data_IF_988670708100
#
_entry.id   IF_988670708100
#
_cell.length_a   1.000
_cell.length_b   1.000
_cell.length_c   1.000
_cell.angle_alpha   90.00
_cell.angle_beta   90.00
_cell.angle_gamma   90.00
#
_symmetry.space_group_name_H-M   'P 1'
#
loop_
_entity.id
_entity.type
_entity.pdbx_description
1 polymer ?
#
# COMPACT_ATOMS: atom_id res chain seq x y z
N UNK A 1 -16.39 -12.72 -3.83
CA UNK A 1 -15.90 -12.55 -2.38
C UNK A 1 -14.59 -11.46 -2.48
N UNK A 2 -14.72 -10.59 -1.41
CA UNK A 2 -13.49 -9.68 -1.27
C UNK A 2 -12.32 -10.82 -0.72
N UNK A 3 -11.35 -10.87 -0.98
CA UNK A 3 -10.15 -11.28 -0.52
C UNK A 3 -8.89 -10.69 -0.15
N UNK A 4 -8.12 -10.62 0.96
CA UNK A 4 -7.00 -9.56 1.53
C UNK A 4 -6.02 -10.84 1.63
N UNK A 5 -4.51 -10.38 1.32
CA UNK A 5 -3.33 -11.40 1.69
C UNK A 5 -2.23 -10.32 1.77
N UNK A 6 -1.68 -10.51 3.12
CA UNK A 6 -0.38 -9.76 2.93
C UNK A 6 0.58 -10.15 3.10
N UNK A 7 1.96 -9.75 2.80
CA UNK A 7 2.95 -10.66 3.40
C UNK A 7 4.39 -9.19 3.52
N UNK A 8 5.29 -9.42 4.13
CA UNK A 8 6.37 -8.57 4.66
C UNK A 8 6.77 -8.63 6.04
N UNK A 9 7.92 -8.11 6.27
CA UNK A 9 8.43 -7.24 7.75
C UNK A 9 8.72 -6.18 7.89
N UNK A 10 8.98 -5.50 9.22
CA UNK A 10 8.99 -4.44 9.14
C UNK A 10 10.68 -3.87 9.35
N UNK A 11 11.43 -4.76 9.01
CA UNK A 11 12.45 -4.35 8.93
C UNK A 11 13.10 -4.92 7.26
N UNK A 12 12.13 -5.70 6.93
CA UNK A 12 12.53 -6.36 5.58
C UNK A 12 12.60 -5.05 4.43
N UNK A 13 12.83 -5.95 3.51
CA UNK A 13 12.60 -4.61 2.12
C UNK A 13 11.24 -4.29 1.85
N UNK A 14 10.22 -4.50 1.86
CA UNK A 14 9.01 -3.97 1.78
C UNK A 14 7.94 -4.57 2.02
N UNK A 15 6.46 -4.65 2.71
CA UNK A 15 5.42 -4.73 2.75
C UNK A 15 4.91 -5.31 1.76
N UNK A 16 3.87 -6.32 1.25
CA UNK A 16 3.56 -6.26 0.36
C UNK A 16 1.88 -6.75 0.55
N UNK A 17 0.60 -6.17 -0.37
CA UNK A 17 -0.39 -5.89 -0.07
C UNK A 17 -1.34 -6.70 -1.21
N UNK A 18 -2.30 -7.84 -1.43
CA UNK A 18 -2.86 -8.64 -2.30
C UNK A 18 -4.28 -8.03 -2.12
N UNK A 19 -5.06 -7.93 -3.20
CA UNK A 19 -6.79 -8.05 -2.84
C UNK A 19 -7.54 -8.55 -3.87
N UNK A 20 -8.21 -9.49 -3.63
CA UNK A 20 -8.94 -9.68 -4.89
C UNK A 20 -10.40 -10.17 -4.82
N UNK A 21 -11.03 -10.53 -5.84
CA UNK A 21 -12.49 -9.80 -5.84
C UNK A 21 -13.31 -8.74 -6.51
N UNK A 22 -12.13 -7.84 -6.61
CA UNK A 22 -12.16 -6.57 -7.03
C UNK A 22 -13.37 -6.15 -8.95
N UNK A 23 -14.23 -5.74 -8.64
CA UNK A 23 -15.12 -5.42 -9.95
C UNK A 23 -14.33 -4.70 -11.13
N UNK A 24 -14.29 -4.82 -12.18
CA UNK A 24 -13.96 -4.24 -13.33
C UNK A 24 -14.22 -2.60 -13.50
N UNK A 25 -12.98 -1.67 -13.38
CA UNK A 25 -13.64 -0.18 -14.00
C UNK A 25 -14.04 0.44 -12.81
N UNK A 26 -13.47 0.26 -11.72
CA UNK A 26 -13.17 1.02 -9.97
C UNK A 26 -12.09 1.84 -10.95
N UNK A 27 -12.22 2.97 -10.84
CA UNK A 27 -10.81 3.99 -10.43
C UNK A 27 -10.24 3.68 -9.07
N UNK A 28 -9.04 4.08 -9.24
CA UNK A 28 -7.93 3.48 -7.89
C UNK A 28 -7.25 4.80 -8.18
N UNK A 29 -6.44 5.25 -7.18
CA UNK A 29 -5.49 6.41 -7.47
C UNK A 29 -4.96 6.98 -6.19
N UNK A 30 -3.26 6.60 -6.26
CA UNK A 30 -2.33 6.00 -5.90
C UNK A 30 -1.98 6.96 -4.51
N UNK A 31 -2.34 8.75 -5.14
CA UNK A 31 -1.99 9.92 -4.39
C UNK A 31 -3.28 9.69 -2.89
N UNK A 32 -4.61 9.12 -3.87
CA UNK A 32 -5.69 8.67 -2.96
C UNK A 32 -5.38 8.16 -1.19
N UNK A 33 -4.64 6.93 -1.66
CA UNK A 33 -4.54 5.51 -0.91
C UNK A 33 -3.18 6.44 -0.16
N UNK A 34 -2.40 7.19 -0.67
CA UNK A 34 -1.20 8.06 0.27
C UNK A 34 -1.51 9.03 1.07
N UNK A 35 -2.67 9.70 1.03
CA UNK A 35 -3.26 10.48 1.68
C UNK A 35 -3.73 9.20 2.92
N UNK A 36 -4.42 8.49 2.91
CA UNK A 36 -4.97 7.99 3.56
C UNK A 36 -3.57 6.86 4.75
N UNK A 37 -2.80 6.63 4.41
CA UNK A 37 -1.51 6.15 4.58
C UNK A 37 -0.73 7.23 5.64
N UNK A 38 -0.94 8.76 4.93
CA UNK A 38 -0.12 9.20 6.01
C UNK A 38 -1.36 9.90 7.18
N UNK A 39 -2.25 10.06 6.89
CA UNK A 39 -3.34 9.67 7.94
C UNK A 39 -3.56 9.20 8.77
N UNK A 40 -3.17 7.77 8.70
CA UNK A 40 -2.78 7.00 9.54
C UNK A 40 -1.55 6.82 10.34
N UNK A 41 -0.47 7.78 10.05
CA UNK A 41 0.85 7.89 10.95
C UNK A 41 0.02 8.89 11.97
N UNK A 42 -0.71 9.90 11.93
CA UNK A 42 -0.65 11.10 13.07
C UNK A 42 -1.91 10.45 14.14
N UNK A 43 -2.32 9.60 14.07
CA UNK A 43 -3.21 8.31 15.00
C UNK A 43 -2.59 8.73 16.28
N UNK A 44 -3.50 8.87 17.76
CA UNK A 44 -2.87 8.28 19.00
C UNK A 44 -2.37 7.75 18.94
N UNK A 45 -0.96 7.85 20.20
CA UNK A 45 0.02 6.50 20.64
C UNK A 45 1.02 6.15 19.51
N UNK A 46 1.26 6.80 18.57
CA UNK A 46 2.45 6.41 17.97
C UNK A 46 3.46 7.06 18.13
N UNK A 47 4.85 6.77 17.82
CA UNK A 47 6.00 7.02 18.62
C UNK A 47 6.78 8.16 17.59
N UNK A 48 7.85 8.55 18.18
CA UNK A 48 8.85 9.32 16.99
C UNK A 48 9.13 8.94 15.44
N UNK A 49 9.21 7.32 15.64
CA UNK A 49 9.75 7.22 14.00
C UNK A 49 8.28 7.43 13.02
N UNK A 50 6.95 6.89 13.29
CA UNK A 50 5.88 7.24 12.68
C UNK A 50 5.87 8.59 12.07
N UNK A 51 6.48 9.70 12.69
CA UNK A 51 6.66 10.82 12.03
C UNK A 51 7.44 11.12 10.71
N UNK A 52 8.55 10.39 10.90
CA UNK A 52 9.73 10.05 9.94
C UNK A 52 9.32 9.12 8.48
N UNK A 53 8.52 8.38 8.92
CA UNK A 53 8.44 7.54 7.76
C UNK A 53 7.22 8.35 6.39
N UNK A 54 7.66 8.10 5.63
CA UNK A 54 7.19 8.66 4.22
C UNK A 54 6.41 7.17 3.45
N UNK A 55 5.54 6.37 4.01
CA UNK A 55 4.95 5.23 3.29
C UNK A 55 4.60 5.52 2.23
N UNK A 56 5.20 5.19 1.15
CA UNK A 56 4.25 5.75 -0.26
C UNK A 56 3.91 4.18 -0.78
N UNK A 57 2.47 4.07 -1.39
CA UNK A 57 1.92 2.81 -2.18
C UNK A 57 2.73 3.15 -3.39
N UNK A 58 2.91 1.62 -3.85
CA UNK A 58 3.20 1.68 -5.43
C UNK A 58 1.95 0.43 -5.82
N UNK A 59 1.51 1.04 -6.76
CA UNK A 59 0.71 -0.58 -7.56
C UNK A 59 1.27 -0.96 -8.18
N UNK A 60 1.32 -2.43 -7.81
CA UNK A 60 2.12 -3.09 -8.99
C UNK A 60 1.54 -3.98 -10.24
N UNK A 61 0.52 -4.37 -9.63
CA UNK A 61 -0.22 -4.84 -11.24
C UNK A 61 -2.06 -4.81 -10.71
N UNK A 62 -3.09 -4.98 -11.50
CA UNK A 62 -4.58 -4.99 -11.33
C UNK A 62 -5.17 -3.69 -11.82
N UNK A 63 -4.38 -3.30 -12.61
CA UNK A 63 -4.78 -1.45 -13.12
C UNK A 63 -4.62 -1.64 -14.50
N UNK A 64 -5.56 -0.78 -14.75
CA UNK A 64 -4.98 -0.88 -16.35
C UNK A 64 -5.69 0.41 -16.71
N UNK A 65 -4.45 2.05 -17.20
CA UNK A 65 -5.07 3.01 -17.31
C UNK A 65 -5.95 4.05 -16.00
N UNK A 66 -5.55 3.21 -14.60
CA UNK A 66 -5.54 3.80 -13.40
C UNK A 66 -7.24 3.29 -12.99
N UNK A 67 -7.51 2.00 -13.34
CA UNK A 67 -8.99 1.66 -13.08
C UNK A 67 -8.50 -0.35 -12.95
N UNK A 68 -9.48 -0.90 -12.35
CA UNK A 68 -9.14 -2.33 -12.00
C UNK A 68 -9.95 -2.87 -13.19
N UNK A 69 -8.73 -3.77 -13.46
CA UNK A 69 -8.93 -4.64 -14.42
C UNK A 69 -9.53 -6.56 -13.98
N UNK A 70 -10.18 -6.63 -12.93
CA UNK A 70 -11.04 -7.48 -12.38
C UNK A 70 -9.74 -8.60 -11.94
N UNK A 71 -8.96 -8.96 -11.98
CA UNK A 71 -7.80 -9.30 -11.46
C UNK A 71 -6.77 -8.77 -10.26
N UNK A 72 -6.76 -9.57 -9.94
CA UNK A 72 -5.71 -9.59 -7.97
C UNK A 72 -5.00 -7.83 -8.38
N UNK A 73 -5.37 -7.05 -7.53
CA UNK A 73 -4.59 -5.64 -7.53
C UNK A 73 -3.34 -6.27 -6.57
N UNK A 74 -2.22 -5.59 -6.48
CA UNK A 74 -0.76 -5.72 -5.75
C UNK A 74 -0.43 -4.72 -5.55
N UNK A 75 -0.24 -4.50 -4.43
CA UNK A 75 0.19 -2.87 -3.64
C UNK A 75 1.59 -3.64 -3.16
N UNK A 76 2.57 -2.70 -3.00
CA UNK A 76 3.72 -2.81 -2.57
C UNK A 76 4.18 -1.22 -1.70
N UNK A 77 4.68 -1.36 -0.51
CA UNK A 77 5.26 -0.17 0.60
C UNK A 77 6.29 -0.52 0.89
N UNK A 78 7.61 0.08 0.12
CA UNK A 78 9.05 0.05 0.70
C UNK A 78 9.26 0.70 1.84
N UNK A 79 10.41 -0.25 2.91
CA UNK A 79 10.68 0.25 3.89
C UNK A 79 11.70 1.11 3.76
N UNK A 80 11.68 2.22 4.44
CA UNK A 80 13.08 3.17 3.65
C UNK A 80 14.36 3.03 5.02
N UNK A 81 14.03 2.50 5.94
CA UNK A 81 15.28 1.99 6.21
C UNK A 81 16.32 0.91 5.49
N UNK A 82 15.53 -0.41 4.37
CA UNK A 82 16.31 -1.00 4.00
C UNK A 82 17.29 -0.65 3.32
N UNK A 83 16.88 0.40 2.16
CA UNK A 83 17.63 0.99 1.70
C UNK A 83 18.85 1.21 1.59
N UNK A 84 19.36 1.64 3.22
CA UNK A 84 20.20 1.98 3.85
C UNK A 84 21.55 1.10 4.26
N UNK A 85 20.69 -0.34 4.29
CA UNK A 85 21.44 -1.89 5.14
C UNK A 85 22.13 -2.66 3.64
#
# INVERSE_FOLDING_TARGET
MLRFLDAGESHGKCLIGIVEGLPVGLSLNEEKINLDLKRRQGGYGRGERMKIEQDQVEILSGLVEGKTIGSPLSLMIKNKVWESA
#
